data_IF_390182650490
#
_entry.id   IF_390182650490
#
_cell.length_a   1.000
_cell.length_b   1.000
_cell.length_c   1.000
_cell.angle_alpha   90.00
_cell.angle_beta   90.00
_cell.angle_gamma   90.00
#
_symmetry.space_group_name_H-M   'P 1'
#
loop_
_entity.id
_entity.type
_entity.pdbx_description
1 polymer ?
#
# COMPACT_ATOMS: atom_id res chain seq x y z
N UNK A 1 -19.94 -18.96 -39.40
CA UNK A 1 -19.68 -18.49 -37.89
C UNK A 1 -18.71 -18.52 -37.54
N UNK A 2 -17.65 -18.33 -38.20
CA UNK A 2 -15.85 -18.04 -37.85
C UNK A 2 -15.17 -16.48 -38.06
N UNK A 3 -16.13 -15.57 -38.11
CA UNK A 3 -16.09 -13.97 -38.42
C UNK A 3 -16.27 -13.47 -36.94
N UNK A 4 -17.16 -14.23 -36.13
CA UNK A 4 -17.55 -13.73 -34.51
C UNK A 4 -16.29 -13.88 -33.14
N UNK A 5 -15.44 -15.21 -33.50
CA UNK A 5 -14.23 -15.37 -32.93
C UNK A 5 -13.46 -14.78 -32.58
N UNK A 6 -12.83 -13.96 -34.19
CA UNK A 6 -12.09 -13.48 -34.14
C UNK A 6 -12.18 -11.67 -33.55
N UNK A 7 -13.83 -11.15 -33.43
CA UNK A 7 -13.61 -9.70 -32.83
C UNK A 7 -13.49 -10.10 -31.16
N UNK A 8 -14.25 -11.32 -30.46
CA UNK A 8 -14.68 -11.68 -29.66
C UNK A 8 -12.72 -11.77 -28.91
N UNK A 9 -12.16 -12.42 -29.44
CA UNK A 9 -10.74 -12.60 -28.77
C UNK A 9 -9.81 -10.99 -29.07
N UNK A 10 -10.04 -10.31 -29.85
CA UNK A 10 -9.76 -8.55 -30.31
C UNK A 10 -9.89 -8.21 -28.75
N UNK A 11 -11.31 -8.05 -28.59
CA UNK A 11 -11.91 -7.60 -27.02
C UNK A 11 -11.50 -7.70 -25.94
N UNK A 12 -11.49 -9.38 -25.56
CA UNK A 12 -10.80 -9.98 -24.72
C UNK A 12 -9.17 -9.41 -24.61
N UNK A 13 -8.28 -9.52 -25.54
CA UNK A 13 -7.27 -8.53 -25.00
C UNK A 13 -6.91 -7.21 -25.35
N UNK A 14 -7.89 -6.54 -25.53
CA UNK A 14 -8.34 -4.63 -24.95
C UNK A 14 -8.47 -4.82 -23.96
N UNK A 15 -9.24 -5.97 -22.94
CA UNK A 15 -9.75 -5.90 -21.76
C UNK A 15 -8.32 -6.48 -20.70
N UNK A 16 -7.69 -7.37 -21.34
CA UNK A 16 -6.81 -7.84 -20.44
C UNK A 16 -5.40 -6.81 -20.42
N UNK A 17 -5.09 -5.82 -21.07
CA UNK A 17 -3.98 -5.10 -21.34
C UNK A 17 -3.99 -4.03 -19.87
N UNK A 18 -5.01 -3.79 -19.17
CA UNK A 18 -5.40 -2.87 -18.15
C UNK A 18 -4.89 -3.00 -16.60
N UNK A 19 -4.62 -4.56 -16.51
CA UNK A 19 -4.43 -5.33 -15.30
C UNK A 19 -3.30 -5.15 -14.21
N UNK A 20 -1.95 -4.54 -15.12
CA UNK A 20 -0.71 -4.51 -14.82
C UNK A 20 -0.55 -3.05 -14.20
N UNK A 21 -0.42 -3.14 -12.72
CA UNK A 21 0.99 -2.33 -12.77
C UNK A 21 -0.75 -1.06 -11.89
N UNK A 22 -1.39 -1.64 -10.25
CA UNK A 22 -1.65 -0.52 -9.72
C UNK A 22 -2.05 -0.45 -8.35
N UNK A 23 -1.85 -1.70 -7.87
CA UNK A 23 -1.26 -1.91 -6.41
C UNK A 23 -1.07 -1.66 -5.78
N UNK A 24 -0.69 -0.19 -5.24
CA UNK A 24 0.24 0.58 -4.29
C UNK A 24 -0.81 0.49 -3.08
N UNK A 25 -0.01 -0.44 -1.72
CA UNK A 25 -0.78 -0.49 -0.54
C UNK A 25 0.00 0.71 0.28
N UNK A 26 -0.66 1.87 0.95
CA UNK A 26 -0.28 2.85 2.18
C UNK A 26 -1.00 2.32 3.34
N UNK A 27 0.25 2.08 4.11
CA UNK A 27 0.26 1.96 5.45
C UNK A 27 0.62 3.18 6.41
N UNK A 28 -0.38 3.36 6.68
CA UNK A 28 -0.42 5.23 7.74
C UNK A 28 -1.50 4.64 9.33
N UNK A 29 -1.21 5.63 9.61
CA UNK A 29 -1.26 5.43 10.95
C UNK A 29 -0.81 6.46 12.52
N UNK A 30 -1.13 6.47 13.27
CA UNK A 30 -0.16 7.60 14.35
C UNK A 30 0.08 6.99 15.19
N UNK A 31 1.22 7.41 16.17
CA UNK A 31 1.95 7.25 16.93
C UNK A 31 1.50 8.50 17.82
N UNK A 32 1.08 7.21 19.44
CA UNK A 32 0.68 8.26 20.70
C UNK A 32 1.03 8.05 21.81
N UNK A 33 1.23 8.51 22.91
CA UNK A 33 1.50 8.15 24.01
C UNK A 33 0.99 7.55 24.47
N UNK A 34 0.90 5.75 25.62
CA UNK A 34 0.11 5.49 26.21
C UNK A 34 -0.87 5.53 27.24
N UNK A 35 -0.50 6.54 28.29
CA UNK A 35 -0.66 7.31 28.99
C UNK A 35 -1.69 7.95 28.91
N UNK A 36 -1.65 9.13 28.01
CA UNK A 36 -2.43 9.86 27.78
C UNK A 36 -2.88 10.66 25.74
N UNK A 37 -2.71 9.64 25.76
CA UNK A 37 -3.43 9.62 23.90
C UNK A 37 -2.75 10.97 23.30
N UNK A 38 -1.54 11.34 23.50
CA UNK A 38 -0.92 12.76 22.99
C UNK A 38 -0.53 12.09 21.52
N UNK A 39 -0.36 13.13 20.97
CA UNK A 39 0.66 12.45 19.47
C UNK A 39 2.32 12.88 19.78
N UNK A 40 2.82 12.08 19.49
CA UNK A 40 4.77 11.66 18.76
C UNK A 40 5.19 11.88 18.09
N UNK A 41 5.88 13.18 18.17
CA UNK A 41 6.59 14.25 16.87
C UNK A 41 7.50 13.63 17.25
N UNK A 42 7.90 13.07 15.47
CA UNK A 42 9.79 12.87 15.28
C UNK A 42 9.84 11.02 15.67
N UNK A 43 9.00 10.55 16.24
CA UNK A 43 9.32 9.07 15.69
C UNK A 43 9.51 7.90 14.49
N UNK A 44 10.65 7.73 14.60
CA UNK A 44 11.18 7.00 13.57
C UNK A 44 10.04 5.58 13.41
N UNK A 45 9.73 5.57 12.05
CA UNK A 45 8.65 4.29 11.78
C UNK A 45 9.42 3.40 10.75
N UNK A 46 9.53 2.34 11.10
CA UNK A 46 10.56 1.18 9.91
C UNK A 46 9.49 0.35 9.47
N UNK A 47 9.47 -0.06 8.42
CA UNK A 47 8.63 -1.31 7.78
C UNK A 47 9.16 -1.66 6.69
N UNK A 48 10.47 -2.69 6.44
CA UNK A 48 11.22 -3.29 5.89
C UNK A 48 12.53 -2.57 5.91
N UNK A 49 12.72 -1.75 4.57
CA UNK A 49 13.13 -0.84 3.94
C UNK A 49 12.97 0.67 3.97
N UNK A 50 11.45 0.46 4.36
CA UNK A 50 11.17 2.26 4.59
C UNK A 50 11.17 2.83 6.05
N UNK A 51 11.46 4.16 5.55
CA UNK A 51 11.03 4.57 6.98
C UNK A 51 10.83 6.07 6.76
N UNK A 52 10.16 6.34 7.90
CA UNK A 52 9.39 7.18 7.64
C UNK A 52 9.41 8.24 9.12
N UNK A 53 9.36 9.44 9.33
CA UNK A 53 9.41 10.23 10.76
C UNK A 53 7.91 11.05 10.83
N UNK A 54 7.65 10.57 12.37
CA UNK A 54 5.98 11.50 12.78
C UNK A 54 6.02 12.77 12.74
N UNK A 55 4.78 13.37 11.93
CA UNK A 55 4.49 14.61 11.94
C UNK A 55 4.25 15.45 13.35
N UNK A 56 3.70 16.33 13.32
CA UNK A 56 3.43 17.33 14.42
C UNK A 56 2.25 16.64 15.23
N UNK A 57 1.20 15.78 14.56
CA UNK A 57 0.12 14.79 14.53
C UNK A 57 0.41 13.42 15.27
N UNK A 58 1.49 13.06 15.12
CA UNK A 58 2.25 11.52 15.20
C UNK A 58 1.56 10.94 14.36
N UNK A 59 1.59 11.76 13.14
CA UNK A 59 0.74 10.96 11.33
C UNK A 59 2.11 10.07 10.87
N UNK A 60 1.79 9.27 10.37
CA UNK A 60 2.92 8.67 9.18
C UNK A 60 1.76 7.98 8.16
N UNK A 61 3.04 7.93 6.83
CA UNK A 61 2.46 7.10 5.61
C UNK A 61 3.35 6.08 5.12
N UNK A 62 3.19 5.26 4.68
CA UNK A 62 4.16 4.44 4.24
C UNK A 62 3.79 3.81 2.62
N UNK A 63 4.27 4.14 1.72
CA UNK A 63 3.34 3.32 0.52
C UNK A 63 4.98 1.84 -0.10
N UNK A 64 4.25 1.28 0.44
CA UNK A 64 4.39 -0.56 0.63
C UNK A 64 4.23 -0.81 -1.04
N UNK A 65 5.48 -1.63 -1.24
CA UNK A 65 5.10 -2.32 -2.64
C UNK A 65 4.02 -3.50 -2.22
N UNK A 66 3.13 -4.53 -3.07
CA UNK A 66 2.46 -5.50 -2.59
C UNK A 66 3.15 -7.07 -1.77
N UNK A 67 4.81 -6.67 -1.96
CA UNK A 67 5.52 -8.03 -1.67
C UNK A 67 6.28 -7.39 -0.29
N UNK A 68 5.59 -6.23 0.20
CA UNK A 68 6.41 -5.57 1.64
C UNK A 68 5.37 -6.03 2.78
N UNK A 69 4.01 -6.16 2.66
CA UNK A 69 3.22 -6.65 4.01
C UNK A 69 3.42 -7.69 4.36
N UNK A 70 4.72 -7.88 4.86
CA UNK A 70 4.96 -8.81 5.91
C UNK A 70 5.29 -8.03 7.55
N UNK A 71 4.06 -8.08 8.50
CA UNK A 71 4.23 -7.78 9.79
C UNK A 71 4.61 -8.53 10.76
N UNK A 72 6.02 -8.46 11.30
CA UNK A 72 6.62 -9.48 11.81
C UNK A 72 6.09 -8.83 13.32
N UNK A 73 4.56 -9.01 13.27
CA UNK A 73 3.98 -9.03 14.77
C UNK A 73 4.20 -10.43 16.01
N UNK A 74 5.46 -9.96 16.35
CA UNK A 74 5.94 -11.11 17.45
C UNK A 74 5.72 -10.43 18.83
N UNK A 75 4.73 -10.86 19.11
CA UNK A 75 4.11 -11.17 20.64
C UNK A 75 4.91 -11.76 21.73
#
# INVERSE_FOLDING_TARGET
>A
MKKQLHKSIMLLALFSAGYAFAQSQILEGRVLDEKDSTPIQGVKVKVNDQEVTTDISGYYSINLSPYQLHCNSKF
#
